data_IF_498460713690
#
_entry.id   IF_498460713690
#
_cell.length_a   1.000
_cell.length_b   1.000
_cell.length_c   1.000
_cell.angle_alpha   90.00
_cell.angle_beta   90.00
_cell.angle_gamma   90.00
#
_symmetry.space_group_name_H-M   'P 1'
#
loop_
_entity.id
_entity.type
_entity.pdbx_description
1 polymer ?
#
# COMPACT_ATOMS: atom_id res chain seq x y z
N UNK A 1 27.16 1.39 10.63
CA UNK A 1 27.46 1.04 8.92
C UNK A 1 26.73 0.36 8.72
N UNK A 2 26.18 -1.16 9.16
CA UNK A 2 25.28 -1.73 7.94
C UNK A 2 24.03 -1.05 7.55
N UNK A 3 23.08 -0.67 8.34
CA UNK A 3 22.06 0.20 8.27
C UNK A 3 22.27 1.48 7.00
N UNK A 4 23.51 2.27 7.61
CA UNK A 4 23.76 2.98 6.25
C UNK A 4 24.00 2.30 4.93
N UNK A 5 24.88 1.70 4.94
CA UNK A 5 25.34 0.46 3.52
C UNK A 5 23.73 0.22 2.85
N UNK A 6 23.45 -0.24 3.76
CA UNK A 6 21.71 -0.78 3.06
C UNK A 6 20.80 0.42 2.85
N UNK A 7 21.00 1.60 3.31
CA UNK A 7 20.19 2.77 2.62
C UNK A 7 21.26 3.03 1.38
N UNK A 8 22.27 3.02 1.44
CA UNK A 8 23.22 3.56 -0.13
C UNK A 8 22.75 2.36 -0.89
N UNK A 9 22.70 1.18 -0.65
CA UNK A 9 22.07 0.25 -1.81
C UNK A 9 21.16 0.27 -2.00
N UNK A 10 19.69 0.16 -1.39
CA UNK A 10 18.63 0.14 -1.75
C UNK A 10 18.57 2.06 -2.68
N UNK A 11 18.54 2.94 -2.09
CA UNK A 11 18.73 4.04 -3.40
C UNK A 11 19.66 3.76 -4.55
N UNK A 12 20.33 3.30 -4.58
CA UNK A 12 21.21 2.97 -5.72
C UNK A 12 20.21 1.91 -6.86
N UNK A 13 19.60 1.07 -6.39
CA UNK A 13 18.59 0.30 -6.72
C UNK A 13 17.36 0.89 -7.46
N UNK A 14 16.84 1.87 -6.78
CA UNK A 14 15.97 3.04 -6.78
C UNK A 14 16.09 3.47 -8.24
N UNK A 15 17.21 4.67 -8.21
CA UNK A 15 17.65 5.34 -8.29
C UNK A 15 18.70 4.54 -10.29
N UNK A 16 18.43 3.68 -10.30
CA UNK A 16 18.65 2.74 -11.52
C UNK A 16 17.80 2.76 -12.90
N UNK A 17 18.96 3.19 -13.84
CA UNK A 17 18.32 3.24 -15.17
C UNK A 17 16.96 2.41 -15.64
N UNK A 18 15.73 2.73 -15.64
CA UNK A 18 14.39 1.59 -16.09
C UNK A 18 14.61 1.07 -17.36
N UNK A 19 14.51 -0.19 -17.59
CA UNK A 19 14.38 -1.00 -18.92
C UNK A 19 13.56 -0.52 -19.85
N UNK A 20 13.97 -0.43 -20.94
CA UNK A 20 12.84 0.18 -21.83
C UNK A 20 11.19 -0.29 -22.24
N UNK A 21 10.34 1.06 -21.90
CA UNK A 21 8.89 0.18 -21.51
C UNK A 21 8.67 0.78 -20.18
N UNK A 22 9.95 1.01 -19.32
CA UNK A 22 9.08 0.67 -17.70
C UNK A 22 9.50 2.44 -17.13
N UNK A 23 8.51 3.13 -16.52
CA UNK A 23 8.62 4.47 -15.94
C UNK A 23 9.93 4.24 -14.90
N UNK A 24 9.66 3.37 -13.99
CA UNK A 24 10.81 2.95 -12.67
C UNK A 24 11.35 2.30 -12.35
N UNK A 25 12.60 1.70 -11.69
CA UNK A 25 12.76 0.58 -10.62
C UNK A 25 12.43 0.83 -9.35
N UNK A 26 12.01 -0.21 -9.05
CA UNK A 26 11.27 -0.92 -7.11
C UNK A 26 11.95 -1.71 -7.24
N UNK A 27 12.16 -1.78 -5.32
CA UNK A 27 12.52 -2.93 -4.80
C UNK A 27 11.34 -3.43 -4.16
N UNK A 28 11.37 -4.91 -3.85
CA UNK A 28 10.74 -5.38 -2.35
C UNK A 28 10.12 -4.24 -1.13
N UNK A 29 8.88 -4.20 -1.11
CA UNK A 29 8.66 -3.17 -0.01
C UNK A 29 8.78 -1.66 -0.63
N UNK A 30 8.92 -1.36 -1.38
CA UNK A 30 8.82 0.46 -1.45
C UNK A 30 7.37 0.59 -1.95
N UNK A 31 6.95 -0.19 -3.02
CA UNK A 31 5.48 0.02 -3.45
C UNK A 31 4.34 -0.05 -2.18
N UNK A 32 4.58 -1.05 -1.41
CA UNK A 32 4.07 -1.31 -0.50
C UNK A 32 4.11 -0.22 0.76
N UNK A 33 5.26 0.60 1.10
CA UNK A 33 5.77 1.65 1.88
C UNK A 33 5.05 2.57 1.36
N UNK A 34 4.79 2.69 -0.14
CA UNK A 34 3.96 3.71 -0.72
C UNK A 34 2.61 4.04 -0.71
N UNK A 35 2.17 3.06 -0.73
CA UNK A 35 0.53 2.75 -0.36
C UNK A 35 0.18 2.69 1.11
N UNK A 36 0.75 2.01 2.27
CA UNK A 36 0.63 2.38 3.18
C UNK A 36 0.68 3.89 3.89
N UNK A 37 1.76 4.68 3.05
CA UNK A 37 1.53 6.05 3.29
C UNK A 37 0.01 6.60 2.77
N UNK A 38 0.01 6.49 1.84
CA UNK A 38 -1.00 6.86 0.92
C UNK A 38 -2.47 6.50 1.60
N UNK A 39 -2.47 5.21 2.01
CA UNK A 39 -3.91 4.69 2.93
C UNK A 39 -3.91 4.92 4.13
N UNK A 40 -2.85 5.87 4.99
CA UNK A 40 -2.75 6.40 6.71
C UNK A 40 -3.10 8.07 5.84
N UNK A 41 -3.04 8.55 4.98
CA UNK A 41 -3.36 9.69 4.78
C UNK A 41 -4.87 9.93 4.27
N UNK A 42 -5.12 8.95 3.27
CA UNK A 42 -6.34 9.03 2.37
C UNK A 42 -7.32 8.18 2.65
N UNK A 43 -7.23 7.04 3.12
CA UNK A 43 -8.21 6.41 3.69
C UNK A 43 -7.56 4.79 2.66
N UNK A 44 -8.47 3.82 3.05
CA UNK A 44 -8.40 2.65 2.26
C UNK A 44 -9.62 2.35 1.28
N UNK A 45 -9.17 2.45 -0.25
CA UNK A 45 -10.31 2.54 -1.24
C UNK A 45 -10.77 1.14 -1.37
N UNK A 46 -11.72 0.73 -0.58
CA UNK A 46 -12.71 -0.69 -1.03
C UNK A 46 -13.36 -0.56 -1.79
N UNK A 47 -13.55 -1.81 -2.81
CA UNK A 47 -14.43 -2.19 -3.53
C UNK A 47 -16.59 -2.19 -3.14
N UNK A 48 -16.99 -1.42 -3.84
CA UNK A 48 -18.31 -1.62 -3.31
C UNK A 48 -19.17 -2.60 -2.72
N UNK A 49 -18.39 -4.13 -3.53
CA UNK A 49 -19.07 -5.24 -3.03
C UNK A 49 -18.45 -5.81 -1.77
N UNK A 50 -17.36 -4.69 -1.67
CA UNK A 50 -17.28 -5.20 0.02
C UNK A 50 -17.71 -4.81 1.35
N UNK A 51 -17.91 -3.85 1.15
CA UNK A 51 -18.38 -2.84 1.66
C UNK A 51 -19.92 -3.27 1.83
N UNK A 52 -20.58 -3.80 0.87
CA UNK A 52 -22.02 -5.02 1.05
C UNK A 52 -22.09 -5.86 1.89
N UNK A 53 -21.13 -6.76 1.59
CA UNK A 53 -20.56 -7.98 2.24
C UNK A 53 -20.56 -7.81 3.67
N UNK A 54 -19.89 -6.42 4.18
CA UNK A 54 -20.01 -6.01 5.29
C UNK A 54 -21.17 -5.25 6.15
N UNK A 55 -21.41 -4.77 5.37
CA UNK A 55 -23.02 -4.35 5.84
C UNK A 55 -23.90 -5.27 6.49
N UNK A 56 -23.66 -6.23 5.37
CA UNK A 56 -24.77 -7.56 5.94
C UNK A 56 -24.09 -8.47 6.97
N UNK A 57 -22.96 -8.47 7.33
CA UNK A 57 -22.03 -9.83 8.72
C UNK A 57 -22.85 -8.53 9.54
N UNK A 58 -22.23 -6.76 9.34
CA UNK A 58 -22.63 -6.63 10.56
C UNK A 58 -24.75 -6.65 10.90
N UNK A 59 -24.74 -6.54 9.90
CA UNK A 59 -26.82 -6.43 10.25
C UNK A 59 -27.07 -8.12 11.01
N UNK A 60 -26.11 -8.71 10.77
CA UNK A 60 -26.89 -10.43 11.20
C UNK A 60 -25.84 -10.23 12.46
N UNK A 61 -24.75 -9.87 13.09
CA UNK A 61 -24.58 -10.19 13.67
C UNK A 61 -24.76 -9.09 14.76
N UNK A 62 -26.14 -8.33 14.41
CA UNK A 62 -26.66 -6.72 15.05
C UNK A 62 -24.96 -5.77 15.58
N UNK A 63 -24.44 -5.64 14.52
CA UNK A 63 -23.00 -4.88 15.23
C UNK A 63 -23.61 -3.27 14.54
N UNK A 64 -23.57 -2.39 14.49
CA UNK A 64 -23.73 -1.12 14.15
C UNK A 64 -22.53 -0.93 13.21
N UNK A 65 -23.10 -0.44 11.60
CA UNK A 65 -22.12 -0.31 10.56
C UNK A 65 -21.72 0.96 10.57
N UNK A 66 -19.89 1.62 10.56
CA UNK A 66 -19.99 2.71 10.34
C UNK A 66 -18.39 2.89 9.51
N UNK A 67 -18.71 3.29 7.77
CA UNK A 67 -17.31 3.14 7.21
C UNK A 67 -17.06 4.66 7.86
N UNK A 68 -15.79 5.16 8.69
CA UNK A 68 -14.98 5.50 9.47
C UNK A 68 -16.45 6.69 10.27
#
# INVERSE_FOLDING_TARGET
QFKSDMDDYMKSIKETKPSPGNDRVVYAGLPEFEEKLDRESNGIPYHPEVLEWFKGICAELGIDWKLS
#
